data_IF_737563405025
#
_entry.id   IF_737563405025
#
_cell.length_a   1.000
_cell.length_b   1.000
_cell.length_c   1.000
_cell.angle_alpha   90.00
_cell.angle_beta   90.00
_cell.angle_gamma   90.00
#
_symmetry.space_group_name_H-M   'P 1'
#
loop_
_entity.id
_entity.type
_entity.pdbx_description
1 polymer ?
#
# COMPACT_ATOMS: atom_id res chain seq x y z
N UNK A 1 -8.45 -15.77 -20.59
CA UNK A 1 -8.09 -14.24 -19.59
C UNK A 1 -8.55 -14.64 -18.28
N UNK A 2 -7.87 -14.43 -17.53
CA UNK A 2 -7.90 -14.96 -16.08
C UNK A 2 -8.91 -13.23 -15.40
N UNK A 3 -9.94 -14.07 -14.45
CA UNK A 3 -10.69 -12.93 -13.64
C UNK A 3 -9.59 -11.84 -13.23
N UNK A 4 -8.75 -12.56 -12.54
CA UNK A 4 -7.33 -11.72 -12.13
C UNK A 4 -7.49 -10.29 -13.25
N UNK A 5 -7.21 -11.01 -14.23
CA UNK A 5 -6.38 -9.53 -15.44
C UNK A 5 -7.83 -8.39 -15.23
N UNK A 6 -9.07 -8.78 -15.68
CA UNK A 6 -10.17 -7.80 -15.66
C UNK A 6 -10.29 -7.37 -13.95
N UNK A 7 -10.02 -7.58 -12.99
CA UNK A 7 -9.80 -6.91 -11.56
C UNK A 7 -8.63 -5.82 -11.22
N UNK A 8 -7.53 -6.12 -11.97
CA UNK A 8 -6.07 -5.77 -12.15
C UNK A 8 -6.24 -4.09 -12.87
N UNK A 9 -6.85 -4.71 -14.44
CA UNK A 9 -7.80 -3.19 -15.15
C UNK A 9 -8.63 -2.79 -14.43
N UNK A 10 -9.23 -2.93 -13.34
CA UNK A 10 -10.45 -2.36 -13.14
C UNK A 10 -9.83 -1.23 -12.06
N UNK A 11 -9.21 -1.78 -11.27
CA UNK A 11 -8.61 -0.91 -10.34
C UNK A 11 -8.43 0.83 -10.88
N UNK A 12 -7.21 1.03 -12.01
CA UNK A 12 -6.93 2.21 -12.23
C UNK A 12 -8.64 2.94 -13.02
N UNK A 13 -8.82 2.33 -13.66
CA UNK A 13 -10.04 2.56 -14.70
C UNK A 13 -11.61 3.28 -13.24
N UNK A 14 -11.68 2.45 -12.21
CA UNK A 14 -11.89 3.02 -11.30
C UNK A 14 -11.81 3.94 -10.24
N UNK A 15 -10.59 4.30 -10.53
CA UNK A 15 -10.05 5.50 -9.77
C UNK A 15 -9.90 6.62 -10.58
N UNK A 16 -9.84 6.05 -11.89
CA UNK A 16 -10.07 7.44 -12.68
C UNK A 16 -12.21 7.51 -12.60
N UNK A 17 -12.49 7.34 -12.68
CA UNK A 17 -14.01 7.11 -12.79
C UNK A 17 -14.55 7.54 -11.58
N UNK A 18 -13.95 7.56 -10.62
CA UNK A 18 -14.35 7.75 -8.83
C UNK A 18 -13.66 9.59 -8.83
N UNK A 19 -12.34 9.59 -9.00
CA UNK A 19 -11.88 10.91 -9.13
C UNK A 19 -12.33 11.81 -9.47
N UNK A 20 -12.80 12.30 -11.31
CA UNK A 20 -13.71 11.93 -11.97
C UNK A 20 -15.30 12.17 -11.23
N UNK A 21 -16.31 11.96 -10.58
CA UNK A 21 -17.50 11.90 -9.63
C UNK A 21 -17.50 12.84 -8.86
N UNK A 22 -15.86 12.30 -8.29
CA UNK A 22 -15.85 13.46 -7.15
C UNK A 22 -14.96 15.11 -7.01
N UNK A 23 -14.72 15.00 -8.62
CA UNK A 23 -14.26 16.36 -9.20
C UNK A 23 -12.90 16.95 -8.10
N UNK A 24 -12.31 15.70 -7.42
CA UNK A 24 -11.32 16.07 -6.41
C UNK A 24 -9.87 15.72 -7.27
N UNK A 25 -9.37 16.25 -8.71
CA UNK A 25 -8.13 15.66 -9.27
C UNK A 25 -7.51 16.92 -8.91
N UNK A 26 -6.26 15.61 -7.97
CA UNK A 26 -5.39 16.53 -6.68
C UNK A 26 -3.85 15.55 -7.20
N UNK A 27 -3.21 15.88 -7.88
CA UNK A 27 -1.91 15.15 -8.33
C UNK A 27 -0.94 15.58 -7.66
N UNK A 28 -0.80 15.07 -6.40
CA UNK A 28 0.37 15.13 -5.53
C UNK A 28 1.74 14.10 -5.43
N UNK A 29 2.72 14.55 -6.64
CA UNK A 29 4.11 14.21 -6.29
C UNK A 29 4.81 13.74 -5.22
N UNK A 30 4.18 14.99 -4.28
CA UNK A 30 5.10 14.56 -3.21
C UNK A 30 3.94 14.54 -1.72
N UNK A 31 4.04 13.86 -1.13
CA UNK A 31 2.78 13.63 0.42
C UNK A 31 3.39 14.64 1.14
N UNK A 32 2.99 15.85 1.79
CA UNK A 32 3.37 16.55 2.68
C UNK A 32 4.25 15.63 3.99
N UNK A 33 4.15 14.67 4.19
CA UNK A 33 4.52 13.54 5.17
C UNK A 33 6.14 13.41 4.70
N UNK A 34 5.95 12.48 3.24
CA UNK A 34 6.86 12.82 2.73
C UNK A 34 8.09 13.96 2.55
N UNK A 35 7.58 14.99 2.40
CA UNK A 35 8.31 16.30 2.14
C UNK A 35 8.44 16.61 3.42
N UNK A 36 8.13 16.25 4.85
CA UNK A 36 8.69 16.81 6.04
C UNK A 36 9.80 15.90 6.55
N UNK A 37 10.06 14.67 5.63
CA UNK A 37 10.84 14.02 6.16
C UNK A 37 12.46 13.71 5.48
N UNK A 38 11.94 13.57 4.28
CA UNK A 38 12.89 12.99 3.43
C UNK A 38 13.25 14.33 2.15
N UNK A 39 12.61 15.40 2.24
CA UNK A 39 12.21 16.94 1.46
C UNK A 39 11.56 16.40 0.14
N UNK A 40 11.63 17.51 -0.46
CA UNK A 40 10.94 17.57 -1.65
C UNK A 40 11.27 17.16 -2.97
N UNK A 41 12.50 16.61 -3.42
CA UNK A 41 12.96 16.03 -4.58
C UNK A 41 12.21 14.77 -5.01
N UNK A 42 11.74 14.75 -5.87
CA UNK A 42 10.63 13.97 -6.51
C UNK A 42 11.88 12.65 -7.12
N UNK A 43 12.51 12.76 -7.24
CA UNK A 43 13.27 11.41 -7.93
C UNK A 43 13.72 10.86 -6.75
N UNK A 44 14.13 10.98 -5.30
CA UNK A 44 13.98 10.28 -4.47
C UNK A 44 12.96 9.53 -3.93
N UNK A 45 11.29 10.20 -4.21
CA UNK A 45 10.72 9.42 -3.84
C UNK A 45 10.22 8.18 -4.65
N UNK A 46 10.40 8.59 -6.10
CA UNK A 46 9.74 7.48 -7.14
C UNK A 46 10.77 5.99 -6.89
N UNK A 47 12.69 6.79 -6.53
CA UNK A 47 13.36 5.36 -6.20
C UNK A 47 12.90 4.55 -4.71
N UNK A 48 12.59 5.22 -3.82
CA UNK A 48 11.87 4.47 -2.14
C UNK A 48 10.49 4.34 -3.08
N UNK A 49 10.03 4.72 -3.39
CA UNK A 49 8.46 3.69 -4.09
C UNK A 49 8.39 2.70 -4.84
N UNK A 50 9.43 2.71 -5.58
CA UNK A 50 10.00 0.69 -6.66
C UNK A 50 10.34 0.58 -5.78
N UNK A 51 11.49 0.43 -4.58
CA UNK A 51 12.09 -0.31 -3.72
C UNK A 51 10.29 -0.91 -2.99
N UNK A 52 10.36 0.13 -2.33
CA UNK A 52 9.12 -0.25 -1.29
C UNK A 52 7.89 -1.67 -2.26
N UNK A 53 7.71 -1.00 -3.53
CA UNK A 53 7.00 -1.91 -4.37
C UNK A 53 7.62 -3.45 -4.64
N UNK A 54 9.02 -3.38 -4.52
CA UNK A 54 9.65 -4.42 -5.03
C UNK A 54 9.63 -5.34 -3.41
N UNK A 55 9.79 -5.14 -2.31
CA UNK A 55 9.68 -5.33 -1.21
C UNK A 55 8.07 -6.18 -0.98
N UNK A 56 7.26 -5.00 -1.10
CA UNK A 56 5.62 -5.88 -1.15
C UNK A 56 5.65 -6.68 -1.51
N UNK A 57 5.88 -6.96 -3.30
CA UNK A 57 5.49 -8.18 -4.19
C UNK A 57 6.67 -9.30 -3.49
N UNK A 58 7.83 -9.19 -3.20
CA UNK A 58 8.83 -10.09 -2.83
C UNK A 58 8.09 -10.78 -1.64
N UNK A 59 7.57 -9.76 -0.48
CA UNK A 59 6.80 -10.71 0.27
C UNK A 59 6.03 -11.11 0.70
N UNK A 60 5.38 -10.91 -0.64
CA UNK A 60 3.54 -11.76 -1.34
C UNK A 60 3.55 -12.63 -1.52
N UNK A 61 5.02 -12.67 -2.41
CA UNK A 61 5.92 -14.59 -2.74
C UNK A 61 5.91 -15.37 -1.97
N UNK A 62 6.54 -14.65 -0.85
CA UNK A 62 7.04 -15.66 0.17
C UNK A 62 6.05 -16.30 1.29
N UNK A 63 5.03 -15.07 1.67
CA UNK A 63 3.87 -15.59 2.20
C UNK A 63 2.93 -15.96 1.59
N UNK A 64 2.86 -16.75 0.15
CA UNK A 64 2.21 -17.61 -0.76
C UNK A 64 0.91 -16.63 -1.20
N UNK A 65 0.43 -15.83 -1.05
CA UNK A 65 -0.18 -14.65 -1.54
C UNK A 65 -0.71 -13.66 -0.89
N UNK A 66 -1.69 -12.62 -1.30
CA UNK A 66 -1.50 -10.90 -1.46
C UNK A 66 -2.74 -10.78 -0.74
N UNK A 67 -2.94 -9.61 -0.45
CA UNK A 67 -3.81 -9.08 0.57
C UNK A 67 -4.96 -9.39 0.03
N UNK A 68 -5.76 -9.18 -1.31
CA UNK A 68 -6.97 -9.30 -1.37
C UNK A 68 -7.16 -10.88 -1.20
N UNK A 69 -6.56 -11.76 -1.27
CA UNK A 69 -6.19 -13.14 -1.15
C UNK A 69 -6.47 -13.93 0.37
N UNK A 70 -5.89 -13.36 1.58
CA UNK A 70 -5.55 -13.73 2.67
C UNK A 70 -6.03 -12.87 3.94
N UNK A 71 -6.48 -11.69 2.96
CA UNK A 71 -6.97 -10.59 4.10
C UNK A 71 -8.71 -10.39 3.52
N UNK A 72 -9.26 -10.57 2.64
CA UNK A 72 -10.76 -10.20 2.28
C UNK A 72 -11.20 -11.42 2.05
N UNK A 73 -10.35 -12.72 0.81
CA UNK A 73 -11.23 -13.73 1.64
C UNK A 73 -10.93 -14.41 2.23
N UNK A 74 -9.63 -14.95 2.92
CA UNK A 74 -9.62 -15.04 3.67
C UNK A 74 -9.59 -15.31 5.14
N UNK A 75 -10.48 -14.01 5.66
CA UNK A 75 -10.69 -13.46 6.79
C UNK A 75 -12.24 -14.14 6.50
N UNK A 76 -12.86 -14.01 5.34
CA UNK A 76 -14.51 -14.04 5.55
C UNK A 76 -14.52 -16.07 5.71
N UNK A 77 -13.92 -16.36 5.44
CA UNK A 77 -13.56 -17.81 5.43
C UNK A 77 -13.40 -18.55 6.81
N UNK A 78 -12.69 -17.56 7.62
CA UNK A 78 -12.29 -18.29 9.39
C UNK A 78 -11.24 -18.63 9.39
N UNK A 79 -10.37 -18.87 7.94
CA UNK A 79 -9.29 -19.25 8.25
C UNK A 79 -8.19 -19.08 9.17
N UNK A 80 -7.36 -19.65 10.09
CA UNK A 80 -6.25 -19.54 10.89
C UNK A 80 -5.37 -18.74 10.05
N UNK A 81 -4.73 -19.14 9.64
CA UNK A 81 -3.34 -18.96 8.35
C UNK A 81 -4.04 -17.46 8.22
N UNK A 82 -5.22 -17.05 8.03
CA UNK A 82 -5.43 -15.73 7.05
C UNK A 82 -5.28 -15.07 8.39
N UNK A 83 -5.96 -15.15 9.42
CA UNK A 83 -5.32 -14.62 11.04
C UNK A 83 -3.98 -14.01 11.06
N UNK A 84 -3.35 -15.11 11.07
CA UNK A 84 -1.88 -15.06 11.56
C UNK A 84 -1.10 -14.06 9.87
N UNK A 85 -1.60 -14.05 9.44
CA UNK A 85 -1.13 -13.71 7.94
C UNK A 85 -1.27 -12.43 8.44
N UNK A 86 -2.47 -11.81 8.48
CA UNK A 86 -2.98 -10.44 8.45
C UNK A 86 -2.67 -9.87 10.13
N UNK A 87 -2.48 -10.51 10.94
CA UNK A 87 -2.30 -9.85 12.34
C UNK A 87 -0.42 -9.55 11.72
N UNK A 88 0.36 -10.55 11.49
CA UNK A 88 2.02 -10.32 10.84
C UNK A 88 2.06 -9.35 10.34
N UNK A 89 1.17 -8.98 9.23
CA UNK A 89 1.07 -7.67 8.06
C UNK A 89 0.74 -6.57 8.78
N UNK A 90 -0.13 -6.84 9.74
CA UNK A 90 -0.35 -5.01 10.87
C UNK A 90 0.48 -4.75 11.61
N UNK A 91 1.09 -5.48 12.47
CA UNK A 91 2.44 -5.54 13.63
C UNK A 91 3.72 -5.16 12.09
N UNK A 92 3.97 -5.75 11.35
CA UNK A 92 5.27 -5.20 10.19
C UNK A 92 5.18 -3.93 9.81
N UNK A 93 4.02 -3.54 9.39
CA UNK A 93 3.15 -2.63 9.27
C UNK A 93 3.26 -1.48 10.28
N UNK A 94 2.94 -1.68 11.34
CA UNK A 94 2.90 -0.34 12.12
C UNK A 94 4.33 0.29 12.74
N UNK A 95 5.33 -1.40 13.26
CA UNK A 95 6.98 -1.09 12.99
C UNK A 95 7.50 -0.70 12.24
N UNK A 96 7.59 -0.85 10.81
CA UNK A 96 7.81 0.17 9.70
C UNK A 96 7.62 1.93 9.66
N UNK A 97 5.94 1.73 9.88
CA UNK A 97 5.61 2.83 9.87
C UNK A 97 5.76 3.86 11.48
N UNK A 98 6.56 3.26 12.71
CA UNK A 98 6.70 3.74 13.57
C UNK A 98 8.48 4.41 13.59
N UNK A 99 8.94 3.25 12.97
CA UNK A 99 10.46 3.44 12.69
C UNK A 99 10.54 4.64 11.51
N UNK A 100 10.35 4.65 10.60
CA UNK A 100 10.03 5.39 9.73
C UNK A 100 9.55 6.79 9.78
N UNK A 101 9.00 6.63 10.68
CA UNK A 101 8.28 8.45 10.78
C UNK A 101 8.11 8.75 12.54
N UNK A 102 9.13 8.19 13.04
CA UNK A 102 9.43 8.28 14.53
C UNK A 102 9.94 10.02 14.46
N UNK A 103 9.78 10.97 13.93
CA UNK A 103 10.60 12.04 14.14
C UNK A 103 9.50 12.82 13.75
N UNK A 104 8.58 12.57 12.94
CA UNK A 104 7.59 13.15 12.15
C UNK A 104 6.34 14.05 13.01
N UNK A 105 6.18 13.87 14.34
CA UNK A 105 5.53 13.86 15.45
C UNK A 105 5.47 15.27 16.09
N UNK A 106 6.81 15.56 15.87
CA UNK A 106 6.94 16.63 16.74
C UNK A 106 7.12 18.14 16.46
N UNK A 107 6.28 18.66 14.88
CA UNK A 107 6.35 19.99 14.72
C UNK A 107 4.78 20.07 14.31
N UNK A 108 3.81 19.90 14.98
CA UNK A 108 2.38 20.98 14.49
C UNK A 108 3.20 22.75 13.78
#
# INVERSE_FOLDING_TARGET
>A
ATYEFFFVLGIPVGAFVATMATARFRTRVVPIEWRRRFGSNPGRRLVWSFVGGFLLLFGARFGGGCTSGHMISGISQLAISSFVFSAALFISGIVTARLLYRDGGSRC
#
